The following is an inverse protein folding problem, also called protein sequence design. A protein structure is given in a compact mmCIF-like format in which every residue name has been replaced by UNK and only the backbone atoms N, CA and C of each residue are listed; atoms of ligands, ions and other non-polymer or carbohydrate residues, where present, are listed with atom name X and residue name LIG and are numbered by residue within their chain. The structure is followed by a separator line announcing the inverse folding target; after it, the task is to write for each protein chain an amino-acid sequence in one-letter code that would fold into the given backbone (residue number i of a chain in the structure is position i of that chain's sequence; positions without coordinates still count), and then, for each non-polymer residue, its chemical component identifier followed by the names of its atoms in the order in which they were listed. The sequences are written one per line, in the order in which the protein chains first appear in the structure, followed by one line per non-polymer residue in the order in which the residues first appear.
data_IF_057678535367
#
_entry.id   IF_057678535367
#
_cell.length_a   1.000
_cell.length_b   1.000
_cell.length_c   1.000
_cell.angle_alpha   90.00
_cell.angle_beta   90.00
_cell.angle_gamma   90.00
#
_symmetry.space_group_name_H-M   'P 1'
#
loop_
_entity.id
_entity.type
_entity.pdbx_description
1 polymer ?
#
# COMPACT_ATOMS: atom_id res chain seq x y z
N UNK A 1 -30.55 3.21 -19.44
CA UNK A 1 -29.22 3.83 -17.73
C UNK A 1 -28.92 2.16 -17.40
N UNK A 2 -28.30 1.52 -17.31
CA UNK A 2 -27.74 0.78 -16.07
C UNK A 2 -26.78 0.13 -16.19
N UNK A 3 -25.65 0.73 -15.37
CA UNK A 3 -24.36 0.78 -15.46
C UNK A 3 -24.07 -0.39 -14.48
N UNK A 4 -24.82 -1.87 -15.49
CA UNK A 4 -24.19 -3.09 -14.11
C UNK A 4 -22.49 -3.50 -14.19
N UNK A 5 -21.76 -2.44 -14.13
CA UNK A 5 -20.21 -3.03 -14.43
C UNK A 5 -19.36 -2.64 -13.03
N UNK A 6 -20.35 -3.10 -11.97
CA UNK A 6 -19.06 -2.47 -10.24
C UNK A 6 -19.13 -3.79 -9.77
N UNK A 7 -19.62 -5.09 -10.14
CA UNK A 7 -19.14 -6.24 -9.80
C UNK A 7 -17.77 -6.99 -10.10
N UNK A 8 -16.66 -6.06 -10.27
CA UNK A 8 -15.33 -6.12 -10.57
C UNK A 8 -14.33 -5.90 -8.83
N UNK A 9 -14.38 -7.23 -8.58
CA UNK A 9 -13.93 -8.03 -7.14
C UNK A 9 -13.68 -7.03 -6.04
N UNK A 10 -14.50 -7.28 -5.01
CA UNK A 10 -14.12 -6.68 -3.81
C UNK A 10 -12.51 -7.21 -3.65
N UNK A 11 -11.54 -6.06 -3.78
CA UNK A 11 -10.26 -6.22 -3.24
C UNK A 11 -10.94 -5.39 -1.97
N UNK A 12 -10.31 -6.38 -0.30
CA UNK A 12 -10.58 -5.37 0.20
C UNK A 12 -10.04 -3.85 0.69
N UNK A 13 -11.05 -3.45 0.41
CA UNK A 13 -10.40 -1.89 -0.10
C UNK A 13 -10.20 -1.03 1.62
N UNK A 14 -9.84 -2.05 2.39
CA UNK A 14 -9.33 -1.62 3.43
C UNK A 14 -8.62 -2.60 4.11
N UNK A 15 -7.41 -2.43 5.05
CA UNK A 15 -6.61 -3.32 6.24
C UNK A 15 -6.59 -2.77 7.20
N UNK A 16 -6.79 -3.22 7.79
CA UNK A 16 -7.00 -2.92 9.86
C UNK A 16 -7.86 -1.69 9.74
N UNK A 17 -7.35 -0.17 9.97
CA UNK A 17 -7.94 0.76 10.57
C UNK A 17 -8.05 1.89 9.24
N UNK A 18 -7.17 1.11 8.15
CA UNK A 18 -6.69 2.16 6.93
C UNK A 18 -7.43 1.97 5.53
N UNK A 19 -8.42 2.72 4.99
CA UNK A 19 -9.19 1.88 3.94
C UNK A 19 -8.04 2.91 2.60
N UNK A 20 -8.51 1.76 1.82
CA UNK A 20 -7.60 2.58 0.49
C UNK A 20 -8.28 3.76 -0.36
N UNK A 21 -7.90 4.37 -1.33
CA UNK A 21 -8.49 5.43 -2.12
C UNK A 21 -8.43 4.93 -3.78
N UNK A 22 -7.10 5.02 -3.59
CA UNK A 22 -6.39 5.01 -5.27
C UNK A 22 -4.96 4.72 -5.04
N UNK A 23 -4.73 4.45 -5.84
CA UNK A 23 -3.04 4.21 -6.84
C UNK A 23 -2.72 5.54 -6.50
N UNK A 24 -1.44 5.75 -6.10
CA UNK A 24 -0.32 6.81 -6.37
C UNK A 24 0.68 6.33 -7.21
N UNK A 25 1.23 5.28 -6.59
CA UNK A 25 2.17 4.84 -7.73
C UNK A 25 2.47 3.17 -7.90
N UNK A 26 3.36 3.00 -8.64
CA UNK A 26 3.87 1.79 -8.73
C UNK A 26 5.41 1.67 -8.78
N UNK A 27 6.01 0.79 -7.97
CA UNK A 27 7.80 0.72 -8.17
C UNK A 27 8.02 -0.99 -8.06
N UNK A 28 9.31 -0.90 -7.83
CA UNK A 28 10.34 -2.31 -8.41
C UNK A 28 9.38 -3.15 -7.19
N UNK A 29 9.20 -2.73 -6.04
CA UNK A 29 9.19 -3.62 -4.96
C UNK A 29 7.43 -3.59 -4.43
N UNK A 30 6.51 -3.20 -5.26
CA UNK A 30 5.17 -3.12 -4.99
C UNK A 30 4.90 -1.60 -5.36
N UNK A 31 3.38 -1.60 -4.70
CA UNK A 31 2.19 -0.39 -5.18
C UNK A 31 2.28 0.46 -3.63
N UNK A 32 1.83 1.97 -4.47
CA UNK A 32 1.44 2.53 -3.30
C UNK A 32 0.32 3.15 -3.69
N UNK A 33 -0.90 3.04 -2.53
CA UNK A 33 -1.53 3.58 -2.55
C UNK A 33 -2.24 4.62 -1.65
N UNK A 34 -2.86 5.61 -1.92
CA UNK A 34 -3.87 6.90 -0.81
C UNK A 34 -4.58 6.22 -0.07
N UNK A 35 -4.64 6.16 1.21
CA UNK A 35 -5.55 5.60 2.03
C UNK A 35 -5.91 6.58 2.79
N UNK A 36 -6.81 6.20 4.11
CA UNK A 36 -7.50 7.17 4.86
C UNK A 36 -7.49 6.27 6.38
N UNK A 37 -7.22 7.01 7.33
CA UNK A 37 -7.20 5.95 8.61
C UNK A 37 -8.58 6.81 9.17
N UNK A 38 -9.37 5.80 9.13
CA UNK A 38 -10.97 5.95 9.75
C UNK A 38 -11.05 6.58 11.06
N UNK A 39 -9.79 6.03 11.87
CA UNK A 39 -10.26 7.24 13.60
C UNK A 39 -9.82 8.76 13.32
N UNK A 40 -8.94 8.97 12.69
CA UNK A 40 -8.47 10.60 12.69
C UNK A 40 -8.72 11.15 11.04
N UNK A 41 -9.72 10.47 10.09
CA UNK A 41 -9.48 11.06 8.88
C UNK A 41 -8.66 11.56 8.17
N UNK A 42 -7.23 11.50 8.81
CA UNK A 42 -5.98 11.50 8.49
C UNK A 42 -5.71 11.06 6.47
N UNK A 43 -5.52 11.33 5.52
CA UNK A 43 -4.86 11.08 4.35
C UNK A 43 -3.51 10.52 4.44
N UNK A 44 -3.46 9.22 4.43
CA UNK A 44 -2.13 8.44 4.24
C UNK A 44 -1.61 8.06 3.04
N UNK A 45 -0.41 7.59 2.96
CA UNK A 45 0.24 6.88 1.50
C UNK A 45 0.69 5.54 2.32
N UNK A 46 0.26 4.45 1.84
CA UNK A 46 0.22 3.14 2.64
C UNK A 46 1.16 2.68 1.37
N UNK A 47 2.74 2.30 1.46
CA UNK A 47 3.41 1.25 0.53
C UNK A 47 3.23 -0.19 0.54
N UNK A 48 2.76 -0.80 0.20
CA UNK A 48 2.23 -2.28 -0.04
C UNK A 48 3.53 -2.91 -1.21
N UNK A 49 3.85 -3.70 -0.32
CA UNK A 49 5.24 -4.63 -0.68
C UNK A 49 5.11 -5.93 -0.95
N UNK A 50 5.47 -6.34 -2.26
CA UNK A 50 4.99 -8.16 -3.10
C UNK A 50 6.29 -8.50 -2.25
N UNK A 51 5.76 -9.50 -1.20
CA UNK A 51 7.17 -10.46 -0.54
C UNK A 51 7.64 -11.40 -1.52
N UNK A 52 6.76 -11.71 -2.46
CA UNK A 52 7.72 -12.56 -3.37
C UNK A 52 8.22 -11.99 -4.10
N UNK A 53 8.44 -10.31 -4.22
CA UNK A 53 9.65 -9.88 -5.03
C UNK A 53 10.99 -9.13 -4.19
N UNK A 54 11.03 -9.80 -3.12
CA UNK A 54 12.05 -9.65 -2.09
C UNK A 54 12.66 -10.85 -1.45
N UNK A 55 13.59 -11.61 -2.71
CA UNK A 55 13.76 -12.98 -2.84
C UNK A 55 15.64 -12.60 -2.60
N UNK A 56 16.13 -11.35 -3.04
CA UNK A 56 17.46 -11.13 -2.74
C UNK A 56 18.05 -10.49 -1.26
N UNK A 57 18.86 -11.16 -0.55
CA UNK A 57 19.45 -10.56 0.01
C UNK A 57 19.56 -8.81 -0.06
N UNK A 58 20.38 -8.46 -0.82
CA UNK A 58 20.41 -7.03 -1.49
C UNK A 58 18.94 -6.35 -1.27
N UNK A 59 17.71 -7.23 -1.64
CA UNK A 59 16.48 -6.37 -1.52
C UNK A 59 15.67 -6.35 -0.13
N UNK A 60 15.98 -7.47 0.50
CA UNK A 60 16.42 -7.33 2.35
C UNK A 60 16.71 -6.08 2.97
N UNK A 61 18.56 -5.95 2.52
CA UNK A 61 19.01 -5.16 2.96
C UNK A 61 18.31 -3.66 2.80
N UNK A 62 18.13 -3.86 1.18
CA UNK A 62 17.16 -2.10 1.47
C UNK A 62 15.90 -1.61 1.84
N UNK A 63 15.12 -2.69 1.68
CA UNK A 63 13.86 -2.61 2.38
C UNK A 63 13.68 -2.61 4.43
N UNK A 64 14.86 -2.83 4.40
CA UNK A 64 15.12 -2.95 6.05
C UNK A 64 16.01 -1.63 6.35
N UNK A 65 17.22 -1.01 5.33
CA UNK A 65 17.52 0.34 5.92
C UNK A 65 16.73 1.41 5.53
N UNK A 66 15.71 1.15 4.56
CA UNK A 66 14.44 1.71 4.22
C UNK A 66 13.60 2.46 5.78
N UNK A 67 12.88 0.84 6.15
CA UNK A 67 12.23 1.26 7.18
C UNK A 67 12.97 1.66 8.54
N UNK A 68 14.53 1.63 8.51
CA UNK A 68 15.19 2.05 9.56
C UNK A 68 15.72 3.54 9.45
N UNK A 69 15.90 3.94 8.53
CA UNK A 69 16.00 5.36 8.50
C UNK A 69 14.40 5.92 8.57
N UNK A 70 13.08 5.63 8.30
CA UNK A 70 12.18 6.34 8.18
C UNK A 70 11.47 5.94 9.43
N UNK A 71 11.58 5.13 10.18
CA UNK A 71 11.80 4.94 12.14
C UNK A 71 12.60 6.35 12.86
N UNK A 72 13.35 6.39 12.37
CA UNK A 72 14.59 7.34 13.66
C UNK A 72 14.41 8.63 13.52
N UNK A 73 13.99 9.00 12.15
CA UNK A 73 13.62 10.63 12.19
C UNK A 73 12.22 10.62 12.44
#
# INVERSE_FOLDING_TARGET
MHNSKLALTMEKNQIGDYKFVKTLGQGTFGKVKQGIHIHTQQKVAIKILEKRKITDVSDVERVTREIHILKIV
#
